data_IF_485793271699
#
_entry.id   IF_485793271699
#
_cell.length_a   1.000
_cell.length_b   1.000
_cell.length_c   1.000
_cell.angle_alpha   90.00
_cell.angle_beta   90.00
_cell.angle_gamma   90.00
#
_symmetry.space_group_name_H-M   'P 1'
#
loop_
_entity.id
_entity.type
_entity.pdbx_description
1 polymer ?
#
# COMPACT_ATOMS: atom_id res chain seq x y z
N UNK A 1 -16.89 28.40 24.39
CA UNK A 1 -16.69 27.72 22.63
C UNK A 1 -15.52 26.98 22.33
N UNK A 2 -15.10 26.62 20.93
CA UNK A 2 -14.08 25.64 20.63
C UNK A 2 -12.87 26.08 20.87
N UNK A 3 -12.58 27.56 20.48
CA UNK A 3 -11.60 28.31 20.72
C UNK A 3 -11.43 28.57 22.17
N UNK A 4 -11.97 28.54 23.15
CA UNK A 4 -11.55 28.99 24.43
C UNK A 4 -11.42 27.72 24.87
N UNK A 5 -11.73 26.34 24.41
CA UNK A 5 -11.08 25.09 25.26
C UNK A 5 -9.92 24.68 24.75
N UNK A 6 -9.67 24.99 23.46
CA UNK A 6 -7.81 24.82 23.00
C UNK A 6 -7.26 25.93 23.87
N UNK A 7 -7.42 26.84 23.82
CA UNK A 7 -7.01 27.98 24.63
C UNK A 7 -7.00 27.79 26.22
N UNK A 8 -7.71 27.41 27.09
CA UNK A 8 -7.63 26.70 28.07
C UNK A 8 -6.40 25.43 28.10
N UNK A 9 -6.50 24.69 27.31
CA UNK A 9 -6.09 23.65 26.98
C UNK A 9 -4.42 23.94 27.09
N UNK A 10 -3.43 24.63 26.10
CA UNK A 10 -2.36 25.25 25.39
C UNK A 10 -2.00 26.11 26.92
N UNK A 11 -2.81 26.65 27.22
CA UNK A 11 -2.20 27.53 28.77
C UNK A 11 -1.84 26.46 30.02
N UNK A 12 -2.69 25.03 29.67
CA UNK A 12 -2.56 24.36 30.58
C UNK A 12 -1.64 23.30 30.61
N UNK A 13 -0.65 23.34 29.77
CA UNK A 13 -0.04 22.14 28.66
C UNK A 13 1.42 22.79 28.71
N UNK A 14 1.13 24.01 27.98
CA UNK A 14 2.54 24.56 27.66
C UNK A 14 3.09 25.47 28.40
N UNK A 15 2.58 26.11 29.33
CA UNK A 15 3.20 27.15 30.18
C UNK A 15 4.07 26.53 31.43
N UNK A 16 5.28 26.16 32.20
CA UNK A 16 5.85 27.18 32.58
C UNK A 16 7.07 28.22 31.70
N UNK A 17 7.24 27.89 30.87
CA UNK A 17 8.48 28.54 30.15
C UNK A 17 8.31 29.72 28.76
N UNK A 18 7.15 29.59 28.70
CA UNK A 18 6.70 30.31 27.78
C UNK A 18 5.32 31.01 28.30
N UNK A 19 5.56 32.27 29.12
CA UNK A 19 4.39 32.56 30.12
C UNK A 19 3.47 33.57 29.79
N UNK A 20 3.29 33.94 28.31
CA UNK A 20 1.98 34.69 28.29
C UNK A 20 1.21 34.02 26.62
N UNK A 21 -0.17 33.70 26.79
CA UNK A 21 -0.72 34.00 25.98
C UNK A 21 -1.17 35.14 25.57
N UNK A 22 -0.92 35.30 23.99
CA UNK A 22 -1.75 36.56 23.64
C UNK A 22 -3.54 36.34 23.42
N UNK A 23 -4.10 36.88 24.15
CA UNK A 23 -5.83 36.59 22.85
C UNK A 23 -5.45 37.72 21.80
N UNK A 24 -5.44 37.58 20.43
CA UNK A 24 -5.23 38.37 19.39
C UNK A 24 -7.08 38.55 18.67
N UNK A 25 -7.15 39.76 19.26
CA UNK A 25 -8.29 40.60 19.24
C UNK A 25 -9.06 40.62 17.70
N UNK A 26 -8.77 40.50 17.01
CA UNK A 26 -8.91 41.01 15.61
C UNK A 26 -9.27 39.18 14.99
N UNK A 27 -10.67 39.75 13.82
CA UNK A 27 -11.34 38.11 13.53
C UNK A 27 -10.48 37.82 12.75
N UNK A 28 -10.53 36.26 12.92
CA UNK A 28 -9.59 35.19 11.89
C UNK A 28 -8.67 34.75 13.44
N UNK A 29 -7.94 35.44 14.21
CA UNK A 29 -6.90 34.79 15.22
C UNK A 29 -7.74 34.44 16.06
N UNK A 30 -6.78 33.50 16.67
CA UNK A 30 -6.78 32.68 17.65
C UNK A 30 -5.68 32.99 18.53
N UNK A 31 -5.67 32.43 19.83
CA UNK A 31 -4.40 32.82 20.84
C UNK A 31 -3.43 32.90 20.31
N UNK A 32 -2.15 33.38 20.42
CA UNK A 32 -0.43 32.80 20.31
C UNK A 32 -0.43 32.12 21.00
N UNK A 33 1.35 32.24 21.29
CA UNK A 33 2.10 32.24 22.42
C UNK A 33 3.58 33.41 22.23
N UNK A 34 3.62 33.92 23.25
CA UNK A 34 4.86 34.76 23.36
C UNK A 34 6.39 34.50 23.81
N UNK A 35 7.53 35.07 23.40
CA UNK A 35 8.83 35.00 23.83
C UNK A 35 9.31 35.31 25.32
N UNK A 36 7.60 36.07 25.97
CA UNK A 36 8.13 37.10 27.67
C UNK A 36 8.58 38.15 27.49
N UNK A 37 8.59 38.41 25.82
CA UNK A 37 9.35 40.01 25.62
C UNK A 37 7.70 40.48 25.12
N UNK A 38 6.37 39.98 25.29
CA UNK A 38 5.29 39.94 24.72
C UNK A 38 5.52 40.11 22.98
N UNK A 39 6.67 39.60 21.96
CA UNK A 39 6.43 38.90 21.06
C UNK A 39 5.89 37.95 20.49
N UNK A 40 5.06 38.16 19.59
CA UNK A 40 4.71 36.77 19.47
C UNK A 40 4.66 35.80 18.69
N UNK A 41 5.25 34.52 18.83
CA UNK A 41 5.48 33.62 18.16
C UNK A 41 5.10 32.83 17.36
N UNK A 42 3.97 32.44 17.38
CA UNK A 42 2.92 32.07 16.34
C UNK A 42 1.92 32.40 16.46
N UNK A 43 0.95 32.40 16.32
CA UNK A 43 -0.65 32.40 16.09
C UNK A 43 -1.54 31.39 14.79
N UNK A 44 -2.57 31.11 14.94
CA UNK A 44 -3.51 30.53 13.92
C UNK A 44 -4.17 32.02 13.52
N UNK A 45 -4.60 31.59 11.75
CA UNK A 45 -5.45 32.65 11.43
C UNK A 45 -5.84 31.39 10.28
N UNK A 46 -7.73 31.86 9.49
CA UNK A 46 -8.32 31.00 9.71
C UNK A 46 -8.06 29.46 9.64
N UNK A 47 -7.72 28.77 10.76
CA UNK A 47 -6.91 27.73 10.67
C UNK A 47 -5.73 27.08 10.30
N UNK A 48 -5.19 28.20 9.78
CA UNK A 48 -3.64 27.99 9.41
C UNK A 48 -2.76 28.37 10.78
N UNK A 49 -1.57 27.68 10.26
CA UNK A 49 -0.62 27.92 11.70
C UNK A 49 0.23 28.64 11.09
N UNK A 50 0.93 29.78 11.88
CA UNK A 50 1.61 30.62 11.42
C UNK A 50 2.66 31.33 12.50
N UNK A 51 3.99 30.85 12.33
CA UNK A 51 5.14 31.21 13.18
C UNK A 51 6.46 32.55 13.08
N UNK A 52 6.12 33.96 13.67
CA UNK A 52 6.58 35.13 13.30
C UNK A 52 7.64 35.28 14.47
N UNK A 53 8.70 35.86 13.79
CA UNK A 53 9.84 36.26 14.52
C UNK A 53 10.73 34.50 14.78
N UNK A 54 10.19 33.99 14.31
CA UNK A 54 11.56 32.58 14.62
C UNK A 54 12.29 32.31 13.67
N UNK A 55 13.46 31.72 13.91
CA UNK A 55 14.35 31.61 12.25
C UNK A 55 13.60 30.26 12.07
N UNK A 56 13.48 29.77 10.45
CA UNK A 56 12.80 29.05 9.79
C UNK A 56 12.86 27.29 10.06
N UNK A 57 13.77 27.02 11.06
CA UNK A 57 14.66 26.03 11.64
C UNK A 57 13.69 25.61 12.74
N UNK A 58 13.90 26.87 13.81
CA UNK A 58 13.19 26.92 15.15
C UNK A 58 11.54 26.81 14.38
N UNK A 59 10.90 27.56 14.14
CA UNK A 59 9.81 27.68 13.40
C UNK A 59 9.14 26.33 12.92
N UNK A 60 9.97 26.04 12.16
CA UNK A 60 9.06 24.14 11.47
C UNK A 60 9.14 23.43 12.56
N UNK A 61 10.14 23.45 13.70
CA UNK A 61 10.29 22.58 14.64
C UNK A 61 9.28 22.72 15.51
N UNK A 62 8.88 23.77 15.73
CA UNK A 62 7.36 24.73 16.99
C UNK A 62 6.64 24.11 16.16
N UNK A 63 6.37 24.33 15.20
CA UNK A 63 4.96 23.94 14.13
C UNK A 63 4.68 22.69 14.08
N UNK A 64 5.62 21.88 13.79
CA UNK A 64 5.59 20.38 13.89
C UNK A 64 5.19 19.78 15.05
N UNK A 65 5.90 20.17 16.41
CA UNK A 65 5.06 20.03 18.06
C UNK A 65 4.35 20.44 18.31
N UNK A 66 3.90 21.88 17.54
CA UNK A 66 2.58 21.90 18.30
C UNK A 66 1.50 21.42 17.06
N UNK A 67 1.42 21.48 15.99
CA UNK A 67 0.66 20.04 15.17
C UNK A 67 0.65 19.15 16.08
N UNK A 68 1.59 18.14 16.61
CA UNK A 68 1.74 17.29 17.37
C UNK A 68 0.79 17.27 18.41
N UNK A 69 0.59 17.89 19.33
CA UNK A 69 0.74 18.03 20.45
C UNK A 69 -1.08 18.67 20.37
N UNK A 70 -1.46 19.15 19.31
CA UNK A 70 -2.80 19.31 18.95
C UNK A 70 -3.66 18.05 18.37
N UNK A 71 -2.71 17.42 17.55
CA UNK A 71 -3.28 16.25 16.95
C UNK A 71 -3.44 15.30 18.41
N UNK A 72 -2.84 15.14 18.87
CA UNK A 72 -2.27 13.67 20.02
C UNK A 72 -3.27 14.32 21.35
N UNK A 73 -3.94 15.41 21.54
CA UNK A 73 -4.54 16.06 22.79
C UNK A 73 -5.88 16.59 22.37
N UNK A 74 -6.07 16.74 20.67
CA UNK A 74 -7.58 17.37 20.47
C UNK A 74 -8.23 16.12 19.79
N UNK A 75 -7.62 15.51 19.41
CA UNK A 75 -8.34 14.11 17.88
C UNK A 75 -8.41 12.95 19.60
N UNK A 76 -7.52 12.72 20.27
CA UNK A 76 -6.99 11.43 21.25
C UNK A 76 -6.53 10.91 19.54
N UNK A 77 -6.21 10.80 18.71
CA UNK A 77 -5.71 9.87 17.95
C UNK A 77 -5.50 8.57 17.69
N UNK A 78 -6.33 7.51 16.80
CA UNK A 78 -7.36 6.66 17.23
C UNK A 78 -5.98 5.59 17.03
N UNK A 79 -5.97 4.27 17.21
CA UNK A 79 -5.39 3.39 16.64
C UNK A 79 -5.85 3.16 15.16
N UNK A 80 -6.82 3.28 15.17
CA UNK A 80 -7.72 2.79 13.77
C UNK A 80 -8.95 3.65 13.59
N UNK A 81 -10.01 4.11 12.31
CA UNK A 81 -10.69 4.08 12.22
C UNK A 81 -11.93 3.16 12.24
N UNK A 82 -12.74 3.53 11.94
CA UNK A 82 -14.56 2.39 12.21
C UNK A 82 -14.59 1.75 11.23
N UNK A 83 -14.47 1.41 10.10
CA UNK A 83 -14.70 0.56 9.26
C UNK A 83 -16.33 1.19 8.21
N UNK A 84 -16.23 2.47 8.25
CA UNK A 84 -17.41 2.71 7.50
C UNK A 84 -17.62 2.78 6.20
N UNK A 85 -16.34 3.03 5.98
CA UNK A 85 -15.45 3.20 4.16
C UNK A 85 -15.50 1.54 3.45
N UNK A 86 -15.55 1.18 4.25
CA UNK A 86 -15.40 -0.72 3.45
C UNK A 86 -16.71 -0.94 3.25
N UNK A 87 -17.80 -0.86 2.72
CA UNK A 87 -19.15 -1.03 2.73
C UNK A 87 -19.16 -2.24 1.86
N UNK A 88 -18.12 -2.00 0.62
CA UNK A 88 -18.32 -2.93 -0.65
C UNK A 88 -17.57 -4.26 0.12
N UNK A 89 -16.71 -4.36 1.22
CA UNK A 89 -16.10 -5.61 1.55
C UNK A 89 -17.18 -5.85 2.47
N UNK A 90 -17.54 -5.05 3.45
CA UNK A 90 -18.70 -5.45 4.43
C UNK A 90 -19.87 -6.55 3.50
N UNK A 91 -20.38 -5.49 2.32
CA UNK A 91 -21.56 -6.59 1.64
C UNK A 91 -21.05 -7.76 1.09
N UNK A 92 -19.67 -7.91 0.48
CA UNK A 92 -19.82 -8.72 0.14
C UNK A 92 -19.16 -10.14 1.21
N UNK A 93 -18.75 -9.65 2.09
CA UNK A 93 -18.62 -10.21 3.71
C UNK A 93 -20.01 -11.17 4.03
N UNK A 94 -21.03 -9.88 3.96
CA UNK A 94 -22.50 -10.42 4.26
C UNK A 94 -22.78 -11.52 3.37
N UNK A 95 -22.84 -11.92 1.87
CA UNK A 95 -22.77 -12.35 1.09
C UNK A 95 -22.38 -14.09 1.14
N UNK A 96 -21.10 -14.08 1.70
CA UNK A 96 -20.09 -15.16 2.35
C UNK A 96 -21.45 -15.93 3.22
N UNK A 97 -21.38 -15.16 4.47
CA UNK A 97 -22.22 -15.26 5.49
C UNK A 97 -22.92 -16.17 5.53
N UNK A 98 -24.02 -15.74 4.29
CA UNK A 98 -25.47 -16.23 3.73
C UNK A 98 -25.24 -17.30 3.26
N UNK A 99 -23.82 -17.60 2.64
CA UNK A 99 -23.92 -19.13 2.10
C UNK A 99 -23.54 -18.97 0.46
N UNK A 100 -23.40 -17.39 0.13
CA UNK A 100 -23.64 -17.15 -1.41
C UNK A 100 -21.94 -17.72 -1.63
N UNK A 101 -21.89 -18.33 -3.09
CA UNK A 101 -20.10 -17.82 -3.77
C UNK A 101 -20.07 -16.91 -4.13
N UNK A 102 -19.40 -15.67 -3.24
CA UNK A 102 -18.96 -14.71 -3.37
C UNK A 102 -17.63 -14.63 -3.48
N UNK A 103 -16.47 -13.44 -3.92
CA UNK A 103 -15.25 -13.97 -3.41
C UNK A 103 -14.71 -12.37 -3.13
N UNK A 104 -14.84 -11.95 -2.08
CA UNK A 104 -14.19 -10.60 -1.25
C UNK A 104 -13.01 -10.53 -1.72
N UNK A 105 -12.10 -9.60 -2.36
CA UNK A 105 -10.73 -8.85 -2.99
C UNK A 105 -10.36 -8.03 -1.97
N UNK A 106 -9.18 -8.48 -1.80
CA UNK A 106 -8.17 -7.24 -0.65
C UNK A 106 -6.51 -7.34 -1.33
N UNK A 107 -6.65 -6.15 -2.24
CA UNK A 107 -5.13 -5.81 -2.22
C UNK A 107 -4.61 -5.16 -1.36
N UNK A 108 -3.07 -5.59 -0.85
CA UNK A 108 -2.26 -5.26 0.09
C UNK A 108 -0.87 -5.07 -1.02
N UNK A 109 -0.56 -3.44 -0.93
CA UNK A 109 0.11 -2.61 -1.76
C UNK A 109 0.90 -1.72 -0.88
N UNK A 110 2.23 -1.47 -1.26
CA UNK A 110 2.95 -0.29 -0.91
C UNK A 110 4.25 -1.16 -0.74
N UNK A 111 5.51 -0.60 0.31
CA UNK A 111 7.02 -1.27 0.38
C UNK A 111 7.86 -2.82 0.45
N UNK A 112 8.17 -2.63 0.92
CA UNK A 112 8.63 -3.86 1.54
C UNK A 112 8.39 -4.77 2.48
N UNK A 113 7.58 -3.92 3.43
CA UNK A 113 6.39 -4.32 4.16
C UNK A 113 5.19 -5.64 3.48
N UNK A 114 5.37 -4.82 2.77
CA UNK A 114 4.17 -5.89 1.62
C UNK A 114 5.05 -6.74 0.93
N UNK A 115 5.88 -6.46 0.22
CA UNK A 115 6.35 -7.50 -0.84
C UNK A 115 6.98 -8.68 -0.21
N UNK A 116 7.85 -8.51 0.91
CA UNK A 116 8.27 -9.75 2.26
C UNK A 116 7.15 -10.76 2.01
N UNK A 117 6.65 -11.55 2.39
CA UNK A 117 5.76 -12.75 2.94
C UNK A 117 5.09 -12.44 4.43
N UNK A 118 6.29 -11.80 5.57
CA UNK A 118 5.78 -12.40 6.53
C UNK A 118 4.11 -11.19 7.15
N UNK A 119 4.26 -10.39 6.76
CA UNK A 119 2.75 -9.41 6.92
C UNK A 119 1.70 -10.49 5.75
N UNK A 120 1.87 -10.55 4.34
CA UNK A 120 1.03 -10.73 3.22
C UNK A 120 0.77 -11.97 3.94
N UNK A 121 1.16 -12.69 4.39
CA UNK A 121 1.02 -14.29 4.78
C UNK A 121 0.18 -13.90 6.13
N UNK A 122 0.48 -13.40 7.17
CA UNK A 122 -0.60 -13.21 8.20
C UNK A 122 -1.55 -12.78 8.12
N UNK A 123 -1.47 -11.54 6.90
CA UNK A 123 -3.42 -10.97 7.12
C UNK A 123 -3.81 -12.37 5.39
N UNK A 124 -3.26 -12.87 4.82
CA UNK A 124 -3.67 -13.80 4.64
C UNK A 124 -4.34 -15.18 5.15
N UNK A 125 -3.80 -15.26 5.77
CA UNK A 125 -3.76 -16.14 7.20
C UNK A 125 -5.12 -15.89 7.66
N UNK A 126 -5.16 -14.99 8.36
CA UNK A 126 -6.28 -14.47 9.09
C UNK A 126 -7.87 -14.07 8.17
N UNK A 127 -7.49 -13.69 6.51
CA UNK A 127 -8.54 -13.74 6.16
C UNK A 127 -9.18 -15.17 5.94
N UNK A 128 -8.40 -15.88 5.42
CA UNK A 128 -8.63 -17.48 4.84
C UNK A 128 -9.63 -18.19 5.85
N UNK A 129 -8.93 -18.06 7.61
CA UNK A 129 -9.44 -18.54 8.44
C UNK A 129 -10.93 -17.99 8.77
N UNK A 130 -10.88 -16.76 8.57
CA UNK A 130 -12.57 -16.29 8.65
C UNK A 130 -13.81 -16.28 7.58
N UNK A 131 -13.19 -16.25 5.90
CA UNK A 131 -13.88 -15.95 4.99
C UNK A 131 -13.58 -17.57 4.45
N UNK A 132 -12.58 -18.32 4.00
CA UNK A 132 -12.12 -19.01 3.44
C UNK A 132 -11.35 -18.41 2.32
N UNK A 133 -10.69 -19.55 1.96
CA UNK A 133 -9.45 -18.98 0.41
C UNK A 133 -9.74 -19.01 -1.00
N UNK A 134 -9.61 -18.25 -1.44
CA UNK A 134 -10.32 -18.19 -3.28
C UNK A 134 -9.41 -17.98 -4.04
N UNK A 135 -8.14 -17.15 -3.67
CA UNK A 135 -7.38 -17.39 -5.08
C UNK A 135 -6.10 -16.38 -3.86
N UNK A 136 -4.70 -16.90 -4.78
CA UNK A 136 -3.45 -15.91 -4.21
C UNK A 136 -3.45 -14.53 -4.79
N UNK A 137 -4.56 -14.39 -5.82
CA UNK A 137 -4.47 -12.81 -6.34
C UNK A 137 -2.94 -12.40 -6.94
N UNK A 138 -2.86 -11.25 -7.43
CA UNK A 138 -1.72 -10.95 -7.73
C UNK A 138 -0.59 -11.79 -7.61
N UNK A 139 0.65 -11.66 -8.52
CA UNK A 139 1.63 -12.56 -8.54
C UNK A 139 2.76 -11.62 -9.04
N UNK A 140 3.87 -10.95 -8.48
CA UNK A 140 4.66 -10.25 -9.19
C UNK A 140 5.88 -11.09 -10.15
N UNK A 141 6.50 -10.34 -10.79
CA UNK A 141 7.20 -11.17 -11.33
C UNK A 141 8.95 -11.27 -11.44
N UNK A 142 9.04 -10.31 -9.96
CA UNK A 142 10.53 -10.25 -9.71
C UNK A 142 10.84 -10.95 -8.34
N UNK A 143 10.18 -11.00 -7.04
CA UNK A 143 10.11 -12.06 -6.29
C UNK A 143 9.67 -13.54 -6.02
N UNK A 144 10.96 -13.83 -5.63
CA UNK A 144 11.03 -15.83 -6.04
C UNK A 144 9.39 -15.77 -5.22
N UNK A 145 9.52 -15.92 -4.19
CA UNK A 145 9.05 -16.88 -3.32
C UNK A 145 7.50 -16.00 -2.88
N UNK A 146 6.23 -16.53 -3.02
CA UNK A 146 5.01 -15.78 -2.77
C UNK A 146 4.74 -17.00 -1.01
N UNK A 147 3.69 -16.22 -0.56
CA UNK A 147 2.97 -16.19 0.74
C UNK A 147 1.99 -17.62 0.58
N UNK A 148 1.96 -18.52 -0.08
CA UNK A 148 0.87 -19.78 -0.70
C UNK A 148 2.14 -20.93 -1.17
N UNK A 149 3.55 -20.48 -0.76
CA UNK A 149 4.60 -21.07 -1.35
C UNK A 149 4.71 -21.45 -2.98
N UNK A 150 4.00 -20.74 -3.79
CA UNK A 150 4.10 -20.10 -5.41
C UNK A 150 5.40 -20.04 -5.38
N UNK A 151 6.44 -20.02 -6.62
CA UNK A 151 7.54 -19.61 -7.04
C UNK A 151 7.80 -18.92 -8.46
N UNK A 152 8.51 -18.41 -8.89
CA UNK A 152 8.84 -17.88 -10.17
C UNK A 152 10.21 -18.76 -10.00
N UNK A 153 10.11 -19.12 -11.82
CA UNK A 153 11.17 -19.82 -12.28
C UNK A 153 11.56 -19.36 -13.66
N UNK A 154 12.51 -18.35 -14.08
CA UNK A 154 13.08 -18.06 -14.98
C UNK A 154 14.07 -18.39 -15.60
N UNK A 155 14.41 -18.19 -17.09
CA UNK A 155 15.83 -18.45 -17.54
C UNK A 155 16.45 -16.78 -17.91
N UNK A 156 17.26 -17.09 -18.01
CA UNK A 156 18.48 -15.67 -18.64
C UNK A 156 17.78 -14.78 -19.18
N UNK A 157 18.02 -13.32 -19.40
CA UNK A 157 17.62 -12.73 -20.68
C UNK A 157 16.27 -11.98 -20.61
N UNK A 158 15.94 -12.12 -19.80
CA UNK A 158 15.03 -11.32 -18.80
C UNK A 158 15.36 -10.30 -18.64
N UNK A 159 15.24 -8.65 -18.78
CA UNK A 159 15.75 -7.51 -18.06
C UNK A 159 14.32 -7.14 -17.07
N UNK A 160 14.70 -6.30 -16.21
CA UNK A 160 13.36 -6.17 -14.88
C UNK A 160 13.69 -4.43 -15.26
N UNK A 161 12.05 -4.20 -15.15
CA UNK A 161 12.10 -2.94 -14.50
C UNK A 161 11.36 -2.80 -13.23
N UNK A 162 11.73 -1.69 -12.27
CA UNK A 162 11.63 -1.91 -10.86
C UNK A 162 11.32 -0.16 -11.10
N UNK A 163 10.24 0.17 -10.62
CA UNK A 163 10.02 1.50 -10.26
C UNK A 163 10.80 2.05 -8.99
N UNK A 164 10.88 1.22 -7.50
CA UNK A 164 11.66 1.43 -6.67
C UNK A 164 13.48 2.06 -6.88
N UNK A 165 13.94 1.24 -7.73
CA UNK A 165 15.34 2.47 -7.77
C UNK A 165 15.63 3.14 -8.80
N UNK A 166 14.41 3.34 -9.80
CA UNK A 166 14.36 4.54 -11.08
C UNK A 166 13.56 5.56 -10.52
N UNK A 167 13.59 6.71 -11.18
CA UNK A 167 12.83 7.97 -11.51
C UNK A 167 12.44 7.79 -12.60
N UNK A 168 12.03 7.15 -13.51
CA UNK A 168 11.43 6.95 -14.77
C UNK A 168 10.67 6.28 -15.17
N UNK A 169 9.55 6.44 -15.99
CA UNK A 169 7.99 5.58 -16.47
C UNK A 169 8.80 4.42 -17.20
N UNK A 170 7.73 3.37 -16.72
CA UNK A 170 8.87 2.12 -17.61
C UNK A 170 8.29 2.25 -18.93
N UNK A 171 9.03 2.17 -19.81
CA UNK A 171 9.03 2.29 -21.18
C UNK A 171 7.91 0.97 -21.53
N UNK A 172 7.97 0.11 -21.34
CA UNK A 172 7.25 -1.01 -21.46
C UNK A 172 5.97 -1.49 -21.10
N UNK A 173 5.56 -0.66 -20.07
CA UNK A 173 4.41 -0.96 -18.76
C UNK A 173 5.14 -1.58 -17.67
N UNK A 174 4.22 -1.34 -16.59
CA UNK A 174 4.83 -2.67 -15.65
C UNK A 174 3.02 -2.99 -14.69
N UNK A 175 3.31 -3.95 -14.07
CA UNK A 175 2.34 -4.18 -13.54
C UNK A 175 1.86 -2.89 -12.08
N UNK A 176 0.61 -3.39 -11.44
CA UNK A 176 0.18 -2.82 -9.99
C UNK A 176 1.13 -2.57 -9.22
N UNK A 177 2.16 -3.63 -9.04
CA UNK A 177 3.49 -3.43 -8.42
C UNK A 177 4.57 -2.02 -8.40
N UNK A 178 4.69 -2.10 -9.97
CA UNK A 178 5.37 -0.76 -11.00
C UNK A 178 6.88 -1.64 -10.76
N UNK A 179 6.22 -3.16 -11.07
CA UNK A 179 7.03 -4.26 -12.18
C UNK A 179 7.25 -5.24 -13.05
N UNK A 180 7.67 -5.13 -13.90
CA UNK A 180 8.07 -5.57 -14.78
C UNK A 180 9.02 -6.42 -15.62
N UNK A 181 9.23 -7.50 -16.41
CA UNK A 181 9.90 -8.19 -16.94
C UNK A 181 9.68 -7.72 -18.78
N UNK A 182 10.93 -7.96 -19.38
CA UNK A 182 10.71 -7.63 -20.91
C UNK A 182 11.89 -8.64 -21.52
N UNK A 183 12.05 -9.33 -22.42
CA UNK A 183 12.90 -9.61 -23.30
C UNK A 183 12.58 -9.79 -24.88
N UNK A 184 13.84 -9.81 -25.67
CA UNK A 184 13.92 -10.00 -26.97
C UNK A 184 14.34 -11.11 -27.38
N UNK A 185 14.85 -12.03 -26.61
CA UNK A 185 15.48 -13.42 -26.58
C UNK A 185 14.17 -14.80 -26.85
N UNK A 186 14.47 -15.55 -28.11
CA UNK A 186 13.79 -16.55 -28.88
C UNK A 186 13.86 -17.58 -28.16
N UNK A 187 14.16 -17.70 -26.70
CA UNK A 187 14.16 -19.08 -26.03
C UNK A 187 14.06 -19.05 -24.49
N UNK A 188 13.51 -17.64 -24.25
CA UNK A 188 13.23 -17.57 -22.78
C UNK A 188 12.12 -18.06 -22.02
N UNK A 189 12.70 -18.62 -21.00
CA UNK A 189 10.89 -18.74 -20.35
C UNK A 189 10.68 -18.24 -19.02
N UNK A 190 9.80 -18.05 -18.30
CA UNK A 190 9.04 -17.39 -17.27
C UNK A 190 7.86 -18.13 -16.72
N UNK A 191 7.92 -18.84 -15.41
CA UNK A 191 6.66 -19.75 -14.90
C UNK A 191 6.53 -19.69 -13.46
N UNK A 192 5.00 -19.70 -13.37
CA UNK A 192 4.75 -19.35 -12.06
C UNK A 192 4.54 -21.17 -11.80
N UNK A 193 5.00 -21.70 -9.94
CA UNK A 193 4.87 -22.82 -10.47
C UNK A 193 4.25 -22.98 -8.86
N UNK A 194 3.97 -24.11 -8.29
CA UNK A 194 3.04 -24.50 -7.34
C UNK A 194 2.01 -23.20 -6.56
N UNK A 195 0.62 -23.32 -7.74
CA UNK A 195 -0.15 -22.44 -7.37
C UNK A 195 -1.80 -23.16 -7.55
N UNK A 196 -2.19 -22.87 -6.30
CA UNK A 196 -3.48 -23.13 -6.83
C UNK A 196 -4.83 -22.62 -7.09
N UNK A 197 -5.09 -22.96 -8.62
CA UNK A 197 -6.51 -21.96 -9.31
C UNK A 197 -7.47 -23.14 -10.37
N UNK A 198 -8.37 -22.19 -10.62
CA UNK A 198 -9.08 -22.52 -11.42
C UNK A 198 -8.73 -21.87 -12.54
N UNK A 199 -8.13 -20.64 -12.67
CA UNK A 199 -8.30 -19.53 -13.33
C UNK A 199 -6.61 -18.49 -13.47
N UNK A 200 -6.40 -17.97 -14.32
CA UNK A 200 -5.22 -16.77 -14.33
C UNK A 200 -5.32 -16.30 -15.48
N UNK A 201 -4.94 -15.07 -15.44
CA UNK A 201 -4.57 -13.61 -15.99
C UNK A 201 -3.22 -13.43 -15.96
N UNK A 202 -2.85 -13.52 -17.34
CA UNK A 202 -1.42 -12.97 -17.53
C UNK A 202 -1.66 -11.60 -18.13
N UNK A 203 -0.82 -10.27 -17.48
CA UNK A 203 -0.65 -9.16 -17.88
C UNK A 203 0.41 -9.12 -18.96
N UNK A 204 0.22 -8.39 -20.31
CA UNK A 204 1.44 -7.84 -20.97
C UNK A 204 1.53 -6.98 -21.17
N UNK A 205 2.83 -6.07 -21.88
CA UNK A 205 2.99 -5.11 -23.01
C UNK A 205 2.35 -5.90 -24.82
N UNK A 206 1.39 -4.97 -25.25
CA UNK A 206 1.05 -5.57 -26.49
C UNK A 206 1.75 -5.02 -27.18
N UNK A 207 3.37 -5.16 -27.49
CA UNK A 207 4.46 -4.66 -28.31
C UNK A 207 4.50 -5.86 -29.60
N UNK A 208 6.08 -5.86 -30.48
CA UNK A 208 5.93 -6.40 -31.58
C UNK A 208 6.07 -7.84 -31.78
N UNK A 209 6.37 -8.37 -30.66
CA UNK A 209 6.58 -9.52 -29.80
C UNK A 209 5.76 -10.69 -30.01
N UNK A 210 6.45 -11.83 -29.91
CA UNK A 210 5.31 -13.17 -29.46
C UNK A 210 5.37 -14.02 -28.49
N UNK A 211 5.07 -14.76 -27.48
CA UNK A 211 5.36 -15.84 -26.59
C UNK A 211 4.05 -16.73 -26.40
N UNK A 212 4.22 -17.63 -25.83
CA UNK A 212 3.37 -18.80 -25.71
C UNK A 212 3.17 -19.05 -24.10
N UNK A 213 1.74 -19.55 -23.74
CA UNK A 213 1.50 -19.77 -22.54
C UNK A 213 1.04 -20.42 -22.52
N UNK A 214 0.78 -21.97 -21.45
CA UNK A 214 -0.06 -22.84 -20.96
C UNK A 214 0.06 -23.62 -19.53
N UNK A 215 -0.21 -24.40 -19.81
CA UNK A 215 -0.46 -25.20 -18.17
C UNK A 215 -0.73 -27.45 -18.72
N UNK A 216 -0.24 -27.77 -18.00
CA UNK A 216 -0.40 -29.72 -18.08
C UNK A 216 -1.71 -29.61 -17.88
N UNK A 217 -2.43 -31.02 -18.82
CA UNK A 217 -3.35 -31.18 -19.40
C UNK A 217 -3.09 -32.88 -19.38
N UNK A 218 -3.04 -33.72 -18.20
CA UNK A 218 -2.88 -34.95 -18.43
C UNK A 218 -1.37 -34.78 -18.91
N UNK A 219 -0.36 -34.67 -18.00
CA UNK A 219 1.07 -34.52 -18.30
C UNK A 219 1.55 -34.15 -19.16
N UNK A 220 0.37 -33.37 -20.06
CA UNK A 220 1.06 -32.64 -20.98
C UNK A 220 0.63 -31.45 -21.46
N UNK A 221 1.74 -30.39 -21.61
CA UNK A 221 1.33 -28.93 -21.69
C UNK A 221 0.65 -28.50 -22.80
N UNK A 222 -0.23 -27.53 -22.52
CA UNK A 222 -1.01 -27.49 -23.50
C UNK A 222 -0.42 -25.92 -23.90
N UNK A 223 -0.34 -25.65 -24.83
CA UNK A 223 0.34 -24.01 -25.35
C UNK A 223 -0.59 -23.41 -26.12
N UNK A 224 -0.61 -22.33 -25.88
CA UNK A 224 -1.84 -21.52 -26.70
C UNK A 224 0.30 -19.85 -27.11
N UNK A 225 -0.43 -19.52 -28.36
CA UNK A 225 0.30 -18.53 -28.67
C UNK A 225 -0.32 -17.34 -29.01
N UNK A 226 0.71 -16.25 -28.55
CA UNK A 226 -0.29 -14.45 -28.34
C UNK A 226 1.11 -13.85 -29.52
N UNK A 227 0.36 -13.56 -30.44
CA UNK A 227 1.18 -13.17 -31.61
C UNK A 227 0.38 -11.47 -30.56
N UNK A 228 1.73 -10.86 -30.35
CA UNK A 228 1.22 -9.01 -30.11
C UNK A 228 1.19 -8.38 -31.00
N UNK A 229 -0.26 -7.20 -31.22
CA UNK A 229 -0.35 -6.33 -32.51
C UNK A 229 0.42 -5.06 -32.41
N UNK A 230 1.51 -4.78 -31.37
CA UNK A 230 2.47 -3.81 -31.59
C UNK A 230 1.10 -2.19 -30.94
N UNK A 231 0.02 -2.61 -30.06
CA UNK A 231 -0.20 -1.19 -30.09
C UNK A 231 0.24 -0.21 -28.72
N UNK A 232 1.54 -0.82 -28.01
CA UNK A 232 1.97 -0.16 -27.24
C UNK A 232 0.77 0.15 -26.09
N UNK A 233 -0.18 -0.92 -25.92
CA UNK A 233 -1.24 -0.72 -24.53
C UNK A 233 -0.63 -2.28 -23.93
N UNK A 234 -1.55 -2.13 -22.07
CA UNK A 234 -1.56 -3.29 -22.24
C UNK A 234 -2.50 -4.06 -22.23
N UNK A 235 -2.38 -5.12 -22.32
CA UNK A 235 -3.27 -6.49 -22.65
C UNK A 235 -3.46 -7.59 -21.62
N UNK A 236 -4.19 -8.39 -21.79
CA UNK A 236 -4.29 -9.50 -20.54
C UNK A 236 -4.57 -11.07 -21.72
N UNK A 237 -3.99 -11.84 -21.14
CA UNK A 237 -4.60 -13.29 -21.34
C UNK A 237 -5.38 -13.97 -20.57
N UNK A 238 -6.57 -14.62 -20.65
CA UNK A 238 -7.18 -15.62 -19.74
C UNK A 238 -7.33 -17.13 -19.84
N UNK A 239 -6.83 -17.77 -19.21
CA UNK A 239 -6.95 -19.14 -18.87
C UNK A 239 -7.57 -19.34 -17.92
N UNK A 240 -8.85 -20.25 -18.32
CA UNK A 240 -9.91 -20.25 -17.05
C UNK A 240 -10.74 -21.97 -17.69
N UNK A 241 -11.69 -22.29 -16.49
CA UNK A 241 -11.93 -23.58 -16.59
C UNK A 241 -11.18 -24.66 -16.24
N UNK A 242 -9.89 -24.38 -15.74
CA UNK A 242 -8.89 -24.88 -14.97
C UNK A 242 -9.56 -26.17 -13.81
N UNK A 243 -9.11 -27.59 -13.60
CA UNK A 243 -9.77 -28.07 -12.09
C UNK A 243 -8.87 -27.29 -11.29
N UNK A 244 -9.45 -27.71 -10.10
CA UNK A 244 -9.05 -26.67 -8.79
C UNK A 244 -7.76 -27.84 -8.37
N UNK A 245 -6.94 -27.42 -8.42
CA UNK A 245 -5.57 -28.44 -8.27
C UNK A 245 -3.99 -27.27 -8.22
N UNK A 246 -3.29 -27.84 -7.65
CA UNK A 246 -2.35 -26.93 -7.51
C UNK A 246 -1.45 -27.20 -9.25
N UNK A 247 -0.64 -26.39 -9.77
CA UNK A 247 -0.40 -26.51 -10.99
C UNK A 247 1.21 -25.47 -11.06
N UNK A 248 1.35 -25.66 -12.50
CA UNK A 248 2.47 -24.45 -13.20
C UNK A 248 2.09 -24.35 -14.19
N UNK A 249 2.06 -22.52 -14.21
CA UNK A 249 1.36 -21.56 -15.35
C UNK A 249 2.86 -21.44 -15.97
N UNK A 250 3.12 -21.80 -17.24
CA UNK A 250 4.35 -21.75 -18.15
C UNK A 250 4.00 -20.38 -19.28
N UNK A 251 4.86 -20.10 -19.01
CA UNK A 251 5.19 -18.91 -20.33
C UNK A 251 6.57 -18.88 -21.19
N UNK A 252 6.53 -18.90 -22.21
CA UNK A 252 8.30 -18.88 -23.29
C UNK A 252 8.25 -18.17 -24.40
N UNK A 253 9.37 -17.75 -24.43
CA UNK A 253 9.22 -16.80 -26.11
C UNK A 253 10.04 -17.77 -27.33
N UNK A 254 9.52 -19.04 -27.52
CA UNK A 254 10.21 -19.74 -28.91
C UNK A 254 9.43 -19.25 -29.64
N UNK A 255 10.74 -18.97 -30.83
CA UNK A 255 10.48 -18.06 -31.83
C UNK A 255 9.74 -16.70 -31.66
N UNK A 256 10.39 -16.22 -31.05
CA UNK A 256 9.78 -14.86 -30.89
C UNK A 256 10.93 -14.01 -31.86
N UNK A 257 10.70 -12.87 -32.38
CA UNK A 257 11.33 -11.99 -33.20
C UNK A 257 11.54 -10.56 -32.69
N UNK A 258 10.68 -10.18 -31.70
CA UNK A 258 10.76 -8.90 -31.07
C UNK A 258 10.72 -8.77 -29.91
N UNK A 259 10.17 -7.84 -29.32
CA UNK A 259 10.16 -7.79 -28.04
C UNK A 259 9.04 -8.41 -26.95
N UNK A 260 8.84 -9.04 -25.86
CA UNK A 260 8.02 -9.28 -25.17
C UNK A 260 7.94 -9.12 -23.47
N UNK A 261 7.15 -8.40 -23.51
CA UNK A 261 7.20 -7.82 -21.76
C UNK A 261 5.67 -8.36 -21.24
N UNK A 262 5.94 -9.14 -19.90
CA UNK A 262 5.02 -9.57 -19.03
C UNK A 262 4.93 -8.72 -17.98
N UNK A 263 3.76 -8.22 -17.37
CA UNK A 263 3.98 -7.72 -15.88
C UNK A 263 3.52 -8.58 -14.34
N UNK A 264 2.85 -9.08 -14.99
CA UNK A 264 2.29 -10.32 -13.70
C UNK A 264 1.10 -10.96 -14.06
N UNK A 265 0.74 -11.67 -12.98
CA UNK A 265 -0.59 -12.82 -13.06
C UNK A 265 -1.43 -12.69 -11.87
N UNK A 266 -2.83 -12.57 -12.35
CA UNK A 266 -3.70 -12.70 -11.46
C UNK A 266 -4.32 -14.35 -11.18
N UNK A 267 -4.31 -15.01 -10.36
CA UNK A 267 -4.61 -16.28 -9.93
C UNK A 267 -6.25 -16.25 -9.18
N UNK A 268 -6.94 -16.99 -9.44
CA UNK A 268 -8.18 -16.92 -8.48
C UNK A 268 -8.66 -18.35 -8.90
N UNK A 269 -10.06 -19.25 -7.95
CA UNK A 269 -10.81 -19.72 -7.84
C UNK A 269 -12.02 -19.60 -8.26
N UNK A 270 -12.49 -19.97 -9.47
CA UNK A 270 -14.15 -19.46 -9.98
C UNK A 270 -14.70 -20.49 -9.50
N UNK A 271 -15.79 -20.09 -8.71
CA UNK A 271 -17.14 -21.18 -8.02
C UNK A 271 -16.52 -21.39 -6.48
N UNK A 272 -15.66 -20.93 -6.00
CA UNK A 272 -15.11 -21.11 -4.86
C UNK A 272 -15.35 -19.78 -4.00
N UNK A 273 -16.11 -20.44 -3.53
CA UNK A 273 -16.20 -18.98 -1.47
C UNK A 273 -15.17 -18.71 -1.07
N UNK A 274 -15.16 -17.83 -0.68
CA UNK A 274 -13.42 -17.15 -0.34
C UNK A 274 -12.68 -15.61 -0.45
N UNK A 275 -11.99 -15.28 0.41
CA UNK A 275 -11.26 -14.06 0.03
C UNK A 275 -9.86 -14.59 -1.27
N UNK A 276 -10.18 -13.45 -2.19
CA UNK A 276 -8.90 -13.48 -2.98
C UNK A 276 -7.83 -12.54 -2.32
N UNK A 277 -6.85 -12.64 -1.87
CA UNK A 277 -5.85 -11.70 -1.68
C UNK A 277 -4.65 -11.48 -2.13
N UNK A 278 -4.36 -10.65 -2.96
CA UNK A 278 -3.44 -9.99 -3.94
C UNK A 278 -1.81 -9.35 -2.86
N UNK A 279 -0.83 -9.44 -3.47
CA UNK A 279 0.36 -8.86 -2.80
C UNK A 279 0.81 -8.22 -3.78
N UNK A 280 0.97 -6.95 -3.96
CA UNK A 280 1.49 -5.99 -4.32
C UNK A 280 2.73 -4.86 -4.40
N UNK A 281 3.26 -5.48 -3.39
CA UNK A 281 4.34 -4.72 -2.85
C UNK A 281 5.70 -4.34 -3.55
N UNK A 282 6.42 -3.56 -3.27
CA UNK A 282 7.81 -3.00 -4.00
C UNK A 282 8.72 -2.80 -3.31
N UNK A 283 10.05 -3.86 -2.52
CA UNK A 283 10.62 -2.90 -1.91
C UNK A 283 11.74 -2.12 -2.28
N UNK A 284 11.62 -0.66 -1.17
CA UNK A 284 12.85 0.22 -1.50
C UNK A 284 11.85 1.26 -2.04
N UNK A 285 10.41 0.89 -2.59
CA UNK A 285 9.78 2.18 -2.93
C UNK A 285 9.24 3.18 -2.46
N UNK A 286 9.37 4.27 -2.91
CA UNK A 286 8.66 5.70 -1.94
C UNK A 286 7.24 6.29 -2.68
N UNK A 287 6.78 6.95 -1.66
CA UNK A 287 5.02 7.09 -2.12
C UNK A 287 5.26 8.26 -3.46
N UNK A 288 5.75 8.91 -3.53
CA UNK A 288 6.08 9.27 -5.30
C UNK A 288 6.64 8.78 -6.61
N UNK A 289 6.66 7.51 -6.33
CA UNK A 289 7.21 6.34 -7.08
C UNK A 289 5.95 5.64 -7.79
N UNK A 290 5.10 5.70 -6.71
CA UNK A 290 4.03 5.37 -7.25
C UNK A 290 3.04 5.90 -8.43
N UNK A 291 3.41 7.45 -8.76
CA UNK A 291 3.52 7.96 -10.21
C UNK A 291 3.68 7.58 -11.12
N UNK A 292 4.99 6.95 -10.99
CA UNK A 292 5.47 6.36 -12.42
C UNK A 292 4.74 5.34 -12.77
N UNK A 293 3.59 4.65 -12.43
CA UNK A 293 2.38 3.68 -13.07
C UNK A 293 1.28 4.06 -12.52
N UNK A 294 0.98 4.98 -11.37
CA UNK A 294 -0.83 5.64 -11.29
C UNK A 294 -1.55 5.83 -12.81
N UNK A 295 -0.97 5.95 -13.67
CA UNK A 295 -1.99 6.71 -14.87
C UNK A 295 -1.75 4.59 -15.86
N UNK A 296 -1.43 4.00 -15.46
CA UNK A 296 -1.40 2.77 -15.67
C UNK A 296 -2.56 1.39 -15.05
N UNK A 297 -3.02 2.50 -13.57
CA UNK A 297 -3.59 1.62 -12.45
C UNK A 297 -4.87 0.96 -13.39
N UNK A 298 -5.61 1.69 -13.83
CA UNK A 298 -7.29 1.32 -14.77
C UNK A 298 -7.27 0.04 -15.56
N UNK A 299 -5.78 -0.24 -16.30
CA UNK A 299 -6.13 -1.37 -17.18
C UNK A 299 -5.69 -2.75 -15.93
N UNK A 300 -5.56 -2.36 -14.65
CA UNK A 300 -5.73 -3.37 -14.15
C UNK A 300 -7.24 -3.93 -12.88
N UNK A 301 -6.96 -2.76 -12.62
CA UNK A 301 -8.07 -3.01 -11.23
C UNK A 301 -9.41 -2.74 -12.10
N UNK A 302 -9.14 -2.98 -13.43
CA UNK A 302 -10.87 -2.59 -14.17
C UNK A 302 -10.88 -4.17 -14.15
N UNK A 303 -10.29 -5.18 -14.02
CA UNK A 303 -10.43 -6.70 -14.07
C UNK A 303 -10.00 -7.35 -13.22
N UNK A 304 -9.02 -7.09 -11.96
CA UNK A 304 -8.70 -7.62 -10.21
C UNK A 304 -9.81 -7.07 -9.84
N UNK A 305 -10.49 -5.54 -9.86
CA UNK A 305 -11.82 -5.32 -8.93
C UNK A 305 -11.67 -5.75 -7.68
N UNK A 306 -10.74 -5.18 -6.83
CA UNK A 306 -9.95 -4.98 -5.52
C UNK A 306 -11.36 -4.11 -4.66
N UNK A 307 -12.04 -5.26 -3.61
CA UNK A 307 -13.20 -4.05 -2.44
C UNK A 307 -12.01 -3.29 -1.74
N UNK A 308 -10.96 -3.66 -1.22
CA UNK A 308 -10.19 -3.08 0.06
C UNK A 308 -8.96 -2.95 -1.31
N UNK A 309 -8.23 -1.71 -0.98
CA UNK A 309 -6.78 -1.60 -1.32
C UNK A 309 -6.02 -1.28 0.03
N UNK A 310 -5.53 -1.89 0.62
CA UNK A 310 -4.70 -1.99 2.09
C UNK A 310 -3.24 -1.50 1.60
N UNK A 311 -2.65 0.12 1.79
CA UNK A 311 -1.55 0.87 1.66
C UNK A 311 -0.67 0.88 2.71
N UNK A 312 0.61 0.13 2.91
CA UNK A 312 1.71 0.08 3.88
C UNK A 312 2.52 0.74 3.27
N UNK A 313 3.41 1.96 3.67
CA UNK A 313 3.88 2.66 2.73
C UNK A 313 4.80 4.09 4.14
N UNK A 314 5.86 4.28 3.63
CA UNK A 314 6.50 5.81 4.23
C UNK A 314 7.69 5.31 4.87
N UNK A 315 8.10 4.36 5.36
CA UNK A 315 9.30 3.52 5.65
C UNK A 315 10.50 4.27 4.89
N UNK A 316 10.46 4.03 3.88
CA UNK A 316 11.47 4.26 2.90
C UNK A 316 11.45 6.17 2.49
N UNK A 317 10.66 6.49 2.46
CA UNK A 317 10.37 8.13 2.64
C UNK A 317 10.83 8.88 4.35
N UNK A 318 10.51 7.88 5.06
CA UNK A 318 11.00 8.26 6.27
C UNK A 318 12.90 8.56 6.52
N UNK A 319 13.51 7.18 5.55
CA UNK A 319 14.61 7.29 5.87
C UNK A 319 15.52 7.76 4.67
N UNK A 320 14.57 8.43 3.94
CA UNK A 320 15.25 9.35 2.84
C UNK A 320 15.10 10.79 3.03
N UNK A 321 14.04 11.23 4.44
CA UNK A 321 13.99 12.52 4.63
C UNK A 321 13.26 13.02 3.15
N UNK A 322 12.04 12.20 2.18
CA UNK A 322 11.17 12.85 1.94
C UNK A 322 10.17 13.92 2.74
N UNK A 323 9.87 14.77 2.13
CA UNK A 323 9.19 16.21 2.91
C UNK A 323 7.49 15.36 2.80
N UNK A 324 7.00 15.94 4.00
CA UNK A 324 5.62 15.24 3.75
C UNK A 324 4.45 15.52 3.04
N UNK A 325 4.76 16.65 2.51
CA UNK A 325 4.07 17.22 1.64
C UNK A 325 4.04 16.55 -0.01
N UNK A 326 5.44 16.10 -0.14
CA UNK A 326 5.10 15.26 -1.40
C UNK A 326 4.56 13.57 -1.26
N UNK A 327 4.59 13.33 -0.18
CA UNK A 327 4.09 11.91 0.09
C UNK A 327 2.67 11.78 0.25
N UNK A 328 1.99 12.99 0.98
CA UNK A 328 0.60 13.39 1.04
C UNK A 328 0.10 13.44 -0.72
N UNK A 329 0.76 13.97 -1.58
CA UNK A 329 0.20 14.54 -2.80
C UNK A 329 0.20 12.86 -3.87
N UNK A 330 1.64 12.14 -3.56
CA UNK A 330 1.67 10.78 -3.97
C UNK A 330 0.71 10.20 -3.13
N UNK A 331 0.19 9.96 -2.55
CA UNK A 331 -0.89 9.19 -2.15
C UNK A 331 -2.14 9.56 -2.59
N UNK A 332 -2.95 10.96 -2.38
CA UNK A 332 -3.69 11.66 -2.68
C UNK A 332 -3.86 11.26 -4.58
N UNK A 333 -2.48 11.33 -5.51
CA UNK A 333 -2.88 10.88 -6.93
C UNK A 333 -3.32 9.99 -7.13
N UNK A 334 -2.64 8.76 -6.34
CA UNK A 334 -3.02 7.11 -6.68
C UNK A 334 -4.28 6.80 -5.97
N UNK A 335 -4.36 7.33 -4.81
CA UNK A 335 -6.23 6.62 -4.68
C UNK A 335 -6.80 7.42 -5.52
N UNK A 336 -7.02 8.62 -6.16
CA UNK A 336 -7.46 8.89 -6.84
C UNK A 336 -7.58 8.83 -8.50
N UNK A 337 -6.46 7.80 -8.45
CA UNK A 337 -6.15 7.48 -10.26
C UNK A 337 -7.15 5.55 -9.61
N UNK A 338 -7.07 5.21 -8.97
CA UNK A 338 -7.68 3.82 -8.57
C UNK A 338 -9.26 4.48 -8.54
N UNK A 339 -9.29 5.42 -7.53
CA UNK A 339 -10.91 5.51 -7.71
C UNK A 339 -11.78 6.26 -9.02
N UNK A 340 -11.22 6.89 -9.89
CA UNK A 340 -11.83 7.16 -11.35
C UNK A 340 -11.71 6.11 -11.65
N UNK A 341 -11.53 4.55 -11.52
CA UNK A 341 -11.82 3.39 -11.94
C UNK A 341 -12.92 2.59 -11.09
N UNK A 342 -12.54 2.59 -9.62
CA UNK A 342 -13.50 2.10 -8.81
C UNK A 342 -13.66 2.66 -8.09
N UNK A 343 -14.92 3.30 -7.95
CA UNK A 343 -15.05 4.90 -7.06
C UNK A 343 -15.68 4.60 -5.88
N UNK A 344 -15.95 3.29 -5.51
CA UNK A 344 -16.28 2.61 -4.23
C UNK A 344 -15.80 1.33 -3.48
N UNK A 345 -14.13 1.73 -4.01
CA UNK A 345 -13.05 0.71 -3.56
C UNK A 345 -12.71 1.52 -2.15
N UNK A 346 -13.16 0.77 -1.04
CA UNK A 346 -12.50 0.93 0.14
C UNK A 346 -11.03 0.94 0.34
N UNK A 347 -10.09 2.19 0.38
CA UNK A 347 -8.92 1.93 1.35
C UNK A 347 -8.43 2.31 2.98
N UNK A 348 -7.51 1.33 2.77
CA UNK A 348 -7.01 1.06 4.24
C UNK A 348 -5.60 2.04 4.33
N UNK A 349 -5.01 2.89 4.76
CA UNK A 349 -3.80 3.86 4.80
C UNK A 349 -2.96 3.17 6.08
N UNK A 350 -2.20 2.22 6.33
CA UNK A 350 -1.10 1.88 7.41
C UNK A 350 -0.04 2.58 7.26
N UNK A 351 -0.24 3.30 8.50
CA UNK A 351 1.23 4.45 9.14
C UNK A 351 1.91 3.10 9.82
N UNK A 352 3.45 3.34 9.15
CA UNK A 352 4.49 1.92 9.33
C UNK A 352 4.44 2.25 10.56
N UNK A 353 5.39 1.38 11.34
CA UNK A 353 5.89 0.94 12.73
C UNK A 353 6.97 1.18 12.95
N UNK A 354 7.47 2.30 14.37
CA UNK A 354 8.72 2.54 14.70
C UNK A 354 9.70 1.62 14.09
N UNK A 355 10.71 1.84 13.38
CA UNK A 355 12.01 0.84 12.86
C UNK A 355 13.16 1.75 13.69
N UNK A 356 14.65 0.76 13.44
CA UNK A 356 15.66 1.38 14.38
C UNK A 356 16.14 2.40 13.17
N UNK A 357 16.27 3.60 13.83
CA UNK A 357 17.24 4.73 12.86
C UNK A 357 16.64 5.82 12.98
N UNK A 358 17.04 7.17 12.47
CA UNK A 358 16.96 8.47 12.54
C UNK A 358 16.55 8.92 11.03
N UNK A 359 16.06 9.90 11.02
CA UNK A 359 15.98 11.01 9.54
C UNK A 359 15.61 12.11 9.81
N UNK A 360 15.43 13.35 9.33
CA UNK A 360 15.04 14.96 9.34
C UNK A 360 13.95 14.94 9.54
N UNK A 361 12.86 14.16 9.03
CA UNK A 361 11.46 14.56 8.77
C UNK A 361 11.20 13.19 9.82
N UNK A 362 10.62 13.17 10.90
CA UNK A 362 10.29 12.05 12.10
C UNK A 362 9.09 11.55 11.29
N UNK A 363 8.81 9.54 11.70
CA UNK A 363 8.56 9.02 10.78
C UNK A 363 6.84 9.51 11.72
N UNK A 364 6.57 10.04 12.57
CA UNK A 364 5.22 10.48 13.27
C UNK A 364 4.92 11.72 12.23
N UNK A 365 5.14 12.08 11.35
CA UNK A 365 4.93 13.49 10.71
C UNK A 365 4.42 12.05 9.01
N UNK A 366 4.68 11.13 8.81
CA UNK A 366 4.29 10.54 7.98
C UNK A 366 2.85 9.90 8.60
N UNK A 367 2.63 9.44 9.62
CA UNK A 367 1.59 8.88 10.43
C UNK A 367 0.52 9.74 10.39
N UNK A 368 0.83 11.18 10.64
CA UNK A 368 -0.27 12.18 10.70
C UNK A 368 -0.79 12.81 9.53
N UNK A 369 0.12 12.20 8.61
CA UNK A 369 -0.32 12.60 7.43
C UNK A 369 -1.39 11.91 7.00
N UNK A 370 -1.38 10.32 6.98
CA UNK A 370 -2.04 9.40 6.55
C UNK A 370 -3.49 9.45 7.65
N UNK A 371 -3.05 9.82 8.61
CA UNK A 371 -4.40 9.98 9.29
C UNK A 371 -5.05 11.02 8.94
N UNK A 372 -5.07 12.24 8.37
CA UNK A 372 -5.24 13.33 7.58
C UNK A 372 -6.10 13.07 6.43
N UNK A 373 -5.23 12.30 6.20
CA UNK A 373 -6.21 11.70 4.54
C UNK A 373 -6.87 10.66 4.82
N UNK A 374 -7.11 10.21 5.69
CA UNK A 374 -8.44 9.65 5.92
C UNK A 374 -9.26 10.13 6.31
N UNK A 375 -9.35 11.21 6.97
CA UNK A 375 -10.21 11.84 7.11
C UNK A 375 -11.01 12.88 5.74
N UNK A 376 -10.15 13.21 4.67
CA UNK A 376 -10.04 14.01 4.24
C UNK A 376 -10.57 12.99 3.19
N UNK A 377 -10.12 12.14 2.47
CA UNK A 377 -10.14 11.70 1.30
C UNK A 377 -11.54 10.29 1.76
N UNK A 378 -12.09 10.05 3.00
CA UNK A 378 -13.09 9.00 3.00
C UNK A 378 -12.32 7.97 3.24
N UNK A 379 -12.02 7.67 3.70
CA UNK A 379 -11.14 6.18 4.06
C UNK A 379 -10.26 5.55 5.11
N UNK A 380 -10.32 4.26 5.17
CA UNK A 380 -9.68 3.76 6.57
C UNK A 380 -8.38 4.44 6.86
N UNK A 381 -8.13 4.22 8.57
CA UNK A 381 -6.83 4.77 9.10
C UNK A 381 -6.32 3.09 10.03
N UNK A 382 -5.37 3.23 9.93
CA UNK A 382 -4.59 2.11 10.65
C UNK A 382 -2.91 2.17 11.40
N UNK A 383 -3.22 2.39 12.26
CA UNK A 383 -1.90 2.53 12.99
C UNK A 383 -0.63 1.45 13.36
N UNK A 384 0.23 1.40 12.60
CA UNK A 384 1.08 0.03 13.30
C UNK A 384 1.79 1.17 14.07
N UNK A 385 2.50 2.18 13.71
CA UNK A 385 3.23 3.27 14.58
C UNK A 385 2.90 2.79 16.21
N UNK A 386 1.22 3.26 16.17
CA UNK A 386 1.00 3.10 17.60
C UNK A 386 0.65 1.97 17.78
N UNK A 387 0.37 0.80 17.01
CA UNK A 387 0.40 -0.51 17.76
C UNK A 387 1.31 -0.92 18.64
N UNK A 388 2.67 -0.59 17.59
CA UNK A 388 4.10 -0.96 18.03
C UNK A 388 4.87 0.14 18.79
N UNK A 389 5.51 -0.23 20.20
CA UNK A 389 6.18 0.72 20.96
C UNK A 389 7.25 0.95 20.41
N UNK A 390 8.33 0.86 21.12
CA UNK A 390 9.26 1.63 20.41
C UNK A 390 9.99 0.27 19.79
N UNK A 391 11.34 0.50 18.69
CA UNK A 391 11.63 0.09 17.92
C UNK A 391 12.36 -1.41 18.85
N UNK A 392 13.05 -0.72 19.46
CA UNK A 392 13.41 -1.24 21.17
C UNK A 392 12.85 -2.91 21.75
N UNK A 393 11.66 -1.88 22.21
CA UNK A 393 10.90 -2.85 23.00
C UNK A 393 10.46 -3.97 22.06
N UNK A 394 9.63 -3.71 20.88
CA UNK A 394 8.71 -4.76 19.82
C UNK A 394 9.95 -5.42 19.26
N UNK A 395 11.55 -5.41 18.96
CA UNK A 395 12.49 -6.27 18.63
C UNK A 395 12.52 -7.47 20.07
N UNK A 396 12.60 -6.88 20.85
CA UNK A 396 12.95 -7.91 21.81
C UNK A 396 11.87 -8.69 22.69
N UNK A 397 10.78 -8.41 21.56
CA UNK A 397 8.98 -9.35 21.48
C UNK A 397 9.27 -10.51 20.45
N UNK A 398 10.28 -10.19 19.45
CA UNK A 398 10.38 -10.60 18.76
C UNK A 398 10.25 -10.73 17.57
N UNK A 399 9.40 -8.70 17.23
CA UNK A 399 8.41 -8.29 16.13
C UNK A 399 9.29 -8.01 14.93
N UNK A 400 10.84 -8.00 14.94
CA UNK A 400 11.39 -7.54 13.91
C UNK A 400 12.57 -8.70 13.76
N UNK A 401 12.76 -9.24 12.25
CA UNK A 401 13.59 -9.90 11.10
C UNK A 401 15.27 -9.05 11.32
N UNK A 402 15.29 -7.95 11.43
CA UNK A 402 16.21 -7.15 11.33
C UNK A 402 15.45 -5.62 11.94
N UNK A 403 16.61 -4.40 11.73
CA UNK A 403 16.21 -2.87 11.81
C UNK A 403 14.87 -2.44 11.15
N UNK A 404 14.31 -3.19 10.53
CA UNK A 404 13.37 -2.62 9.83
C UNK A 404 12.27 -3.45 9.09
N UNK A 405 12.45 -4.68 8.83
CA UNK A 405 11.09 -5.45 8.83
C UNK A 405 10.34 -6.24 9.60
N UNK A 406 9.10 -6.59 9.72
CA UNK A 406 8.92 -7.46 10.60
C UNK A 406 9.15 -8.85 10.43
N UNK A 407 8.82 -9.55 12.00
CA UNK A 407 9.06 -10.92 11.66
C UNK A 407 7.63 -11.70 11.20
N UNK A 408 7.74 -13.05 11.51
CA UNK A 408 5.84 -13.48 11.85
C UNK A 408 5.41 -13.15 12.91
N UNK A 409 6.08 -12.94 14.23
CA UNK A 409 5.86 -12.27 15.16
C UNK A 409 4.91 -10.89 14.87
N UNK A 410 5.69 -10.30 13.90
CA UNK A 410 5.25 -8.68 14.01
C UNK A 410 4.21 -8.93 13.24
N UNK A 411 3.96 -9.66 11.96
CA UNK A 411 3.04 -9.92 10.95
C UNK A 411 1.81 -10.28 11.94
N UNK A 412 2.08 -11.25 12.50
CA UNK A 412 0.63 -11.89 13.26
C UNK A 412 -0.06 -10.80 14.16
N UNK A 413 0.71 -10.07 14.63
CA UNK A 413 0.11 -9.26 15.67
C UNK A 413 -0.92 -7.92 14.52
N UNK A 414 0.09 -7.58 14.09
CA UNK A 414 -0.93 -6.61 12.91
C UNK A 414 -1.72 -7.16 12.01
N UNK A 415 -1.70 -8.33 11.44
CA UNK A 415 -2.75 -8.74 11.13
C UNK A 415 -4.43 -9.07 11.62
N UNK A 416 -4.08 -10.01 12.73
CA UNK A 416 -5.08 -9.75 14.09
C UNK A 416 -5.28 -8.27 14.39
N UNK A 417 -4.62 -7.70 14.91
CA UNK A 417 -5.06 -6.31 15.23
C UNK A 417 -6.30 -5.61 13.95
N UNK A 418 -5.63 -5.31 12.69
CA UNK A 418 -6.36 -5.44 11.53
C UNK A 418 -7.51 -5.75 11.39
N UNK A 419 -8.11 -7.43 11.42
CA UNK A 419 -8.93 -7.81 11.22
C UNK A 419 -10.08 -7.61 11.92
N UNK A 420 -9.50 -7.64 13.71
CA UNK A 420 -10.30 -7.05 14.56
C UNK A 420 -11.07 -5.40 14.64
N UNK A 421 -10.27 -4.76 14.40
CA UNK A 421 -10.20 -3.38 14.09
C UNK A 421 -11.22 -3.05 12.77
N UNK A 422 -11.11 -3.62 11.71
CA UNK A 422 -11.36 -2.69 10.38
C UNK A 422 -11.97 -4.17 9.62
N UNK A 423 -11.65 -5.32 9.44
CA UNK A 423 -11.86 -6.18 8.62
C UNK A 423 -13.24 -6.89 9.02
N UNK A 424 -13.13 -7.49 10.26
CA UNK A 424 -14.38 -8.71 10.92
C UNK A 424 -15.47 -7.50 11.21
N UNK A 425 -15.26 -6.41 11.74
CA UNK A 425 -16.54 -5.63 12.14
C UNK A 425 -17.18 -5.03 10.92
#
# INVERSE_FOLDING_TARGET
>A
SFKTKIWNYINSIISPALNKAVPLVSAGFVPGMTDGADNVLFWFQDGEFDANGVGPNISASLARAYQRRMYTAYYNMPLHTDSRTLWRWKAKKAQLKAGMATQPNFLLTGDSWTQNNELATAIAGVLSAEYGDAGLGWRTVNYGASRDGSNIFRSAGWDLYDASPTSGAPLYGCGIDGQSINTTTNTAYFNVTNVRCTDCRIYYQDLNGTFQYGYDVGGVTQWTTVVCGNTGTTKSVLLTGMTDEVRTIYTKTDGNAGRVAIHGFYFWRSGVAGCVMSKAGNAGILADQFLLFSDKISEYLSTIQPDVIAIVIGNNDYRISTGTQTFRTALQTYMAACRAVLPDVGFILMAPPRTNGTAVTPLVDFRDVMYDLSQTLNCEFFSIYDLFDTWTEMNGLGCFIDNLHPSTVGGNMIASSLNNALIKG
#
